data_IF_778822870115
#
_entry.id   IF_778822870115
#
_cell.length_a   1.000
_cell.length_b   1.000
_cell.length_c   1.000
_cell.angle_alpha   90.00
_cell.angle_beta   90.00
_cell.angle_gamma   90.00
#
_symmetry.space_group_name_H-M   'P 1'
#
loop_
_entity.id
_entity.type
_entity.pdbx_description
1 polymer ?
#
# COMPACT_ATOMS: atom_id res chain seq x y z
N UNK A 1 -2.37 -5.41 26.12
CA UNK A 1 -2.52 -4.04 25.16
C UNK A 1 -1.64 -4.14 23.50
N UNK A 2 -2.51 -3.63 22.70
CA UNK A 2 -1.79 -3.82 20.75
C UNK A 2 -1.70 -2.21 20.63
N UNK A 3 -0.89 -2.53 19.87
CA UNK A 3 -0.80 -1.40 18.95
C UNK A 3 -0.83 -1.64 17.32
N UNK A 4 -0.90 -1.04 16.75
CA UNK A 4 -1.36 -0.66 15.41
C UNK A 4 -0.53 0.23 14.22
N UNK A 5 0.10 -0.11 13.33
CA UNK A 5 1.03 0.85 12.65
C UNK A 5 0.00 0.76 11.37
N UNK A 6 0.00 1.98 10.79
CA UNK A 6 -0.78 1.80 9.22
C UNK A 6 0.13 2.78 8.11
N UNK A 7 0.07 2.38 7.18
CA UNK A 7 0.87 3.52 5.83
C UNK A 7 0.81 2.62 4.75
N UNK A 8 1.14 3.45 3.92
CA UNK A 8 0.98 3.13 2.28
C UNK A 8 2.43 3.02 1.87
N UNK A 9 2.76 1.70 1.55
CA UNK A 9 4.12 1.36 1.15
C UNK A 9 4.28 2.04 -0.28
N UNK A 10 3.90 2.43 -1.34
CA UNK A 10 3.47 2.82 -2.17
C UNK A 10 4.01 4.51 -2.25
N UNK A 11 3.39 5.39 -1.16
CA UNK A 11 4.01 6.93 -0.72
C UNK A 11 5.32 7.00 -0.46
N UNK A 12 6.31 6.86 -0.86
CA UNK A 12 7.60 7.12 -0.61
C UNK A 12 8.04 8.67 -1.46
N UNK A 13 7.81 9.45 -0.67
CA UNK A 13 8.20 10.89 -0.53
C UNK A 13 9.66 11.09 -0.36
N UNK A 14 10.71 10.36 -0.25
CA UNK A 14 11.89 10.91 0.24
C UNK A 14 12.69 10.89 -0.66
N UNK A 15 13.70 12.33 -0.47
CA UNK A 15 15.14 12.12 -1.30
C UNK A 15 15.68 11.21 -1.75
N UNK A 16 16.03 11.20 -2.96
CA UNK A 16 16.52 9.99 -3.83
C UNK A 16 17.73 9.52 -3.38
N UNK A 17 18.01 8.22 -2.93
CA UNK A 17 18.62 7.33 -2.41
C UNK A 17 18.46 7.03 -1.08
N UNK A 18 17.15 7.84 -0.22
CA UNK A 18 16.81 7.07 0.74
C UNK A 18 16.08 6.21 0.69
N UNK A 19 16.11 5.22 1.72
CA UNK A 19 15.32 3.58 2.08
C UNK A 19 14.09 4.36 2.79
N UNK A 20 12.84 3.36 2.12
CA UNK A 20 11.25 3.42 3.13
C UNK A 20 11.46 2.98 4.64
N UNK A 21 11.66 4.00 5.10
CA UNK A 21 11.26 3.36 6.61
C UNK A 21 10.20 2.25 7.07
N UNK A 22 9.06 2.34 5.68
CA UNK A 22 8.11 1.09 5.97
C UNK A 22 8.29 -0.27 5.49
N UNK A 23 9.57 0.06 4.23
CA UNK A 23 9.83 -0.99 4.04
C UNK A 23 11.20 -1.83 4.53
N UNK A 24 11.64 -0.72 5.55
CA UNK A 24 12.49 -1.22 6.55
C UNK A 24 12.32 -1.60 7.94
N UNK A 25 11.39 -1.02 8.43
CA UNK A 25 10.89 -1.88 9.62
C UNK A 25 10.28 -3.59 9.31
N UNK A 26 9.80 -3.52 8.05
CA UNK A 26 9.23 -4.65 7.47
C UNK A 26 10.33 -5.70 7.12
N UNK A 27 11.07 -5.35 7.03
CA UNK A 27 12.74 -6.21 6.57
C UNK A 27 13.37 -6.85 7.99
N UNK A 28 13.23 -5.59 9.13
CA UNK A 28 13.49 -6.49 9.76
C UNK A 28 13.41 -6.93 10.74
N UNK A 29 12.09 -6.30 10.72
CA UNK A 29 10.70 -7.23 11.88
C UNK A 29 10.26 -8.28 11.63
N UNK A 30 10.99 -9.06 10.20
CA UNK A 30 10.24 -10.26 9.62
C UNK A 30 11.20 -11.09 10.57
N UNK A 31 9.69 -12.29 11.07
CA UNK A 31 10.25 -12.99 11.59
C UNK A 31 10.23 -13.24 13.16
N UNK A 32 9.62 -11.88 13.48
CA UNK A 32 9.36 -11.97 15.31
C UNK A 32 7.32 -12.12 15.48
N UNK A 33 8.01 -13.24 16.14
CA UNK A 33 6.03 -13.82 16.07
C UNK A 33 5.30 -12.98 16.76
N UNK A 34 5.32 -12.37 17.18
CA UNK A 34 4.18 -10.97 18.55
C UNK A 34 4.32 -10.34 16.97
N UNK A 35 4.60 -10.00 16.03
CA UNK A 35 4.40 -8.76 14.66
C UNK A 35 3.70 -9.73 14.15
N UNK A 36 2.38 -9.41 13.38
CA UNK A 36 1.93 -9.46 12.00
C UNK A 36 1.58 -8.30 11.09
N UNK A 37 2.22 -8.67 9.93
CA UNK A 37 2.33 -7.81 8.78
C UNK A 37 0.75 -7.94 8.19
N UNK A 38 -0.13 -6.96 7.89
CA UNK A 38 -1.58 -7.00 7.40
C UNK A 38 -1.02 -6.24 5.99
N UNK A 39 -1.66 -6.76 4.73
CA UNK A 39 -1.39 -6.00 3.26
C UNK A 39 -2.94 -5.92 2.89
N UNK A 40 -3.60 -4.80 2.69
CA UNK A 40 -4.28 -4.67 1.53
C UNK A 40 -4.57 -4.51 0.70
N UNK A 41 -5.20 -5.25 -0.02
CA UNK A 41 -5.44 -5.10 -1.85
C UNK A 41 -6.64 -4.37 -1.57
N UNK A 42 -7.32 -4.19 -3.22
CA UNK A 42 -8.24 -3.37 -4.26
C UNK A 42 -9.31 -3.69 -3.56
N UNK A 43 -9.68 -5.30 -3.02
CA UNK A 43 -11.03 -5.56 -2.70
C UNK A 43 -11.69 -5.55 -1.16
N UNK A 44 -10.49 -4.93 -0.49
CA UNK A 44 -10.69 -4.54 1.06
C UNK A 44 -11.15 -3.37 1.26
N UNK A 45 -10.40 -2.50 -0.37
CA UNK A 45 -11.18 -0.93 -0.07
C UNK A 45 -12.76 -1.01 0.06
N UNK A 46 -13.30 -0.56 0.50
CA UNK A 46 -14.56 0.00 0.23
C UNK A 46 -14.92 1.10 -0.31
N UNK A 47 -14.89 1.72 -1.63
CA UNK A 47 -15.31 3.19 -2.35
C UNK A 47 -16.61 3.25 -2.35
N UNK A 48 -16.73 4.34 -2.33
CA UNK A 48 -18.04 5.14 -3.08
C UNK A 48 -18.28 4.33 -4.82
N UNK A 49 -19.32 3.95 -5.18
CA UNK A 49 -19.64 4.00 -6.59
C UNK A 49 -18.66 4.40 -7.75
N UNK A 50 -19.53 5.45 -7.72
CA UNK A 50 -18.42 6.77 -8.43
C UNK A 50 -17.12 6.86 -8.38
N UNK A 51 -16.59 6.58 -7.45
CA UNK A 51 -15.13 6.38 -7.22
C UNK A 51 -14.60 5.56 -7.62
N UNK A 52 -14.86 4.51 -7.62
CA UNK A 52 -14.52 2.76 -8.72
C UNK A 52 -14.84 2.85 -10.16
N UNK A 53 -16.20 3.82 -10.33
CA UNK A 53 -16.06 3.88 -11.34
C UNK A 53 -14.46 4.95 -12.01
N UNK A 54 -14.58 5.83 -11.62
CA UNK A 54 -13.53 6.80 -12.05
C UNK A 54 -12.25 6.07 -12.05
N UNK A 55 -11.47 5.52 -10.99
CA UNK A 55 -10.36 4.56 -11.02
C UNK A 55 -10.50 3.67 -12.34
N UNK A 56 -11.78 2.75 -12.77
CA UNK A 56 -11.48 1.59 -13.72
C UNK A 56 -11.84 2.32 -14.70
N UNK A 57 -12.27 3.48 -15.34
CA UNK A 57 -11.91 4.28 -16.29
C UNK A 57 -10.43 4.74 -16.95
N UNK A 58 -9.77 5.38 -15.55
CA UNK A 58 -8.06 5.48 -16.10
C UNK A 58 -7.02 3.85 -15.83
N UNK A 59 -7.99 3.53 -15.30
CA UNK A 59 -6.84 1.72 -15.92
C UNK A 59 -7.64 1.38 -16.73
N UNK A 60 -8.56 1.02 -17.68
CA UNK A 60 -8.71 0.81 -19.06
C UNK A 60 -8.16 1.45 -20.10
N UNK A 61 -7.34 3.01 -20.02
CA UNK A 61 -6.94 4.34 -20.78
C UNK A 61 -5.68 3.42 -20.43
N UNK A 62 -4.66 2.62 -19.26
CA UNK A 62 -3.71 2.30 -19.47
C UNK A 62 -3.32 1.36 -19.75
N UNK A 63 -4.28 0.11 -19.95
CA UNK A 63 -3.84 -1.13 -21.24
C UNK A 63 -3.61 -0.82 -22.38
N UNK A 64 -4.67 0.17 -23.31
CA UNK A 64 -5.10 0.63 -24.21
C UNK A 64 -3.59 1.58 -24.92
N UNK A 65 -2.88 1.69 -24.07
CA UNK A 65 -1.46 2.61 -24.94
C UNK A 65 -0.41 1.80 -24.68
N UNK A 66 -0.35 0.33 -24.37
CA UNK A 66 0.49 -0.80 -24.87
C UNK A 66 -0.09 -1.96 -25.57
#
# INVERSE_FOLDING_TARGET
SKVVVTGDVTQVDLPRGQRSGLKEAERVLKGIEEIEFVYFNDKDVVRHKLVQMIVKAYENQSTENE
#
